data_IF_036329848127
#
_entry.id   IF_036329848127
#
_cell.length_a   1.000
_cell.length_b   1.000
_cell.length_c   1.000
_cell.angle_alpha   90.00
_cell.angle_beta   90.00
_cell.angle_gamma   90.00
#
_symmetry.space_group_name_H-M   'P 1'
#
loop_
_entity.id
_entity.type
_entity.pdbx_description
1 polymer ?
#
# COMPACT_ATOMS: atom_id res chain seq x y z
N UNK A 1 11.14 10.89 -4.38
CA UNK A 1 10.24 10.24 -4.00
C UNK A 1 9.37 9.25 -4.46
N UNK A 2 8.74 8.07 -4.40
CA UNK A 2 8.38 6.80 -4.51
C UNK A 2 6.50 7.31 -4.29
N UNK A 3 5.36 7.52 -4.90
CA UNK A 3 4.14 7.34 -5.03
C UNK A 3 3.32 6.23 -4.92
N UNK A 4 2.71 5.61 -3.86
CA UNK A 4 2.07 4.45 -3.59
C UNK A 4 0.59 4.41 -3.96
N UNK A 5 -0.07 3.27 -4.21
CA UNK A 5 -1.58 3.40 -4.33
C UNK A 5 -2.47 3.77 -3.47
N UNK A 6 -1.70 4.09 -2.15
CA UNK A 6 -2.66 4.91 -1.40
C UNK A 6 -2.43 6.80 -1.33
N UNK A 7 -1.84 7.07 -2.29
CA UNK A 7 -1.65 7.99 -2.18
C UNK A 7 -0.57 8.47 -1.16
N UNK A 8 0.35 8.00 -0.37
CA UNK A 8 1.16 7.80 0.56
C UNK A 8 2.73 7.70 -0.32
N UNK A 9 3.24 9.02 0.42
CA UNK A 9 4.70 9.36 0.00
C UNK A 9 5.75 8.70 0.63
N UNK A 10 6.50 7.78 0.34
CA UNK A 10 7.59 7.25 0.68
C UNK A 10 8.99 7.80 0.28
N UNK A 11 10.23 7.34 0.94
CA UNK A 11 11.10 7.26 0.37
C UNK A 11 12.12 6.02 1.02
N UNK A 12 12.61 5.43 -0.16
CA UNK A 12 13.33 4.08 -0.14
C UNK A 12 14.99 4.22 -0.92
N UNK A 13 15.55 3.63 -0.15
CA UNK A 13 16.67 3.61 -0.63
C UNK A 13 16.99 2.74 -2.25
N UNK A 14 17.57 3.52 -3.27
CA UNK A 14 18.06 3.13 -4.08
C UNK A 14 18.82 1.57 -4.02
N UNK A 15 19.28 0.47 -4.93
CA UNK A 15 20.10 -0.48 -4.77
C UNK A 15 21.50 0.09 -5.68
N UNK A 16 22.30 -0.15 -5.15
CA UNK A 16 23.48 1.00 -6.15
C UNK A 16 23.69 0.26 -7.28
N UNK A 17 23.29 -1.14 -7.72
CA UNK A 17 23.51 -0.93 -9.34
C UNK A 17 22.37 -0.21 -10.28
N UNK A 18 21.38 0.59 -9.49
CA UNK A 18 20.14 0.82 -10.05
C UNK A 18 20.53 3.01 -9.86
N UNK A 19 21.27 2.99 -9.11
CA UNK A 19 21.62 4.43 -8.86
C UNK A 19 22.05 5.49 -10.33
N UNK A 20 22.08 4.81 -11.39
CA UNK A 20 22.22 6.13 -12.65
C UNK A 20 21.28 5.14 -13.53
N UNK A 21 20.26 4.58 -13.05
CA UNK A 21 19.54 4.03 -14.31
C UNK A 21 17.93 4.23 -13.65
N UNK A 22 17.69 5.03 -12.09
CA UNK A 22 16.49 5.52 -11.79
C UNK A 22 16.24 7.11 -12.61
N UNK A 23 15.08 6.94 -13.18
CA UNK A 23 14.81 8.40 -13.39
C UNK A 23 13.64 8.93 -12.83
N UNK A 24 13.30 9.87 -12.69
CA UNK A 24 11.89 10.85 -12.73
C UNK A 24 10.31 9.76 -13.06
N UNK A 25 9.28 9.66 -12.97
CA UNK A 25 8.58 8.44 -12.86
C UNK A 25 8.87 7.19 -13.90
N UNK A 26 9.90 6.42 -13.29
CA UNK A 26 9.65 5.52 -13.33
C UNK A 26 8.74 4.86 -12.58
N UNK A 27 8.58 3.37 -12.93
CA UNK A 27 7.80 2.66 -12.62
C UNK A 27 8.98 1.28 -11.56
N UNK A 28 8.84 1.24 -10.21
CA UNK A 28 9.68 0.67 -10.13
C UNK A 28 9.41 -0.36 -8.58
N UNK A 29 10.05 -1.74 -8.77
CA UNK A 29 9.67 -2.57 -7.54
C UNK A 29 10.38 -2.30 -6.73
N UNK A 30 9.76 -2.33 -5.16
CA UNK A 30 10.36 -1.91 -3.82
C UNK A 30 10.56 -3.39 -3.11
N UNK A 31 11.73 -4.07 -2.63
CA UNK A 31 11.58 -5.15 -1.87
C UNK A 31 11.30 -4.71 -0.65
N UNK A 32 10.70 -4.97 0.26
CA UNK A 32 9.60 -4.70 1.29
C UNK A 32 9.69 -5.92 2.31
N UNK A 33 10.31 -6.15 3.10
CA UNK A 33 11.13 -7.52 3.77
C UNK A 33 11.24 -7.42 5.21
N UNK A 34 10.46 -7.85 6.02
CA UNK A 34 10.92 -7.22 7.49
C UNK A 34 11.79 -8.62 7.79
N UNK A 35 12.80 -8.69 7.81
CA UNK A 35 13.95 -9.20 8.02
C UNK A 35 14.60 -9.11 9.40
N UNK A 36 13.97 -9.81 10.43
CA UNK A 36 14.64 -9.98 11.97
C UNK A 36 14.13 -9.04 12.82
N UNK A 37 12.98 -9.43 13.59
CA UNK A 37 12.66 -8.40 14.88
C UNK A 37 12.27 -7.23 14.95
N UNK A 38 13.42 -6.96 13.97
CA UNK A 38 13.36 -5.22 13.64
C UNK A 38 11.69 -4.73 12.99
N UNK A 39 11.66 -3.52 13.72
CA UNK A 39 9.93 -3.10 13.15
C UNK A 39 9.61 -2.42 11.44
N UNK A 40 11.05 -2.31 11.65
CA UNK A 40 11.34 -1.70 9.82
C UNK A 40 11.93 -2.43 9.02
N UNK A 41 11.07 -2.23 8.08
CA UNK A 41 11.08 -3.42 6.55
C UNK A 41 12.31 -2.46 5.90
N UNK A 42 13.31 -3.51 5.53
CA UNK A 42 14.21 -3.39 4.53
C UNK A 42 13.09 -2.53 3.13
N UNK A 43 13.68 -1.29 2.79
CA UNK A 43 12.72 -0.68 2.47
C UNK A 43 13.61 -0.07 0.70
N UNK A 44 13.70 -1.01 -0.10
CA UNK A 44 14.92 -0.88 -0.99
C UNK A 44 14.38 -1.20 -3.02
N UNK A 45 14.89 -0.16 -3.34
CA UNK A 45 14.31 -0.14 -5.12
C UNK A 45 15.04 -1.56 -5.71
N UNK A 46 14.72 -2.25 -6.35
CA UNK A 46 15.86 -3.59 -6.44
C UNK A 46 15.10 -3.60 -7.76
N UNK A 47 14.35 -3.07 -8.95
CA UNK A 47 14.16 -3.40 -9.83
C UNK A 47 13.59 -1.61 -10.38
N UNK A 48 13.71 -1.67 -11.58
CA UNK A 48 13.52 -0.62 -12.70
C UNK A 48 12.10 -1.19 -13.60
N UNK A 49 11.06 -1.08 -13.79
CA UNK A 49 9.97 -1.99 -15.03
C UNK A 49 9.95 -0.41 -15.78
N UNK A 50 9.45 -0.83 -17.21
CA UNK A 50 10.20 0.06 -18.12
C UNK A 50 9.57 -1.14 -19.60
N UNK A 51 8.62 -0.55 -20.47
CA UNK A 51 8.10 -1.07 -21.36
C UNK A 51 6.54 -0.96 -21.55
N UNK A 52 5.62 -1.62 -22.12
CA UNK A 52 4.43 -1.00 -22.27
C UNK A 52 3.78 -2.19 -20.97
N UNK A 53 4.34 -3.44 -21.16
CA UNK A 53 3.61 -3.87 -20.04
C UNK A 53 3.74 -3.42 -18.22
N UNK A 54 4.63 -2.84 -18.55
CA UNK A 54 5.26 -2.13 -17.07
C UNK A 54 4.04 -1.05 -16.94
N UNK A 55 3.73 -0.26 -18.07
CA UNK A 55 2.60 0.76 -17.71
C UNK A 55 1.08 0.23 -18.12
N UNK A 56 0.74 -0.61 -18.75
CA UNK A 56 -0.34 -0.98 -18.47
C UNK A 56 -0.79 -2.09 -17.23
N UNK A 57 0.36 -2.37 -16.32
CA UNK A 57 -0.03 -2.98 -15.21
C UNK A 57 -0.39 -2.16 -14.18
N UNK A 58 0.81 -0.59 -14.25
CA UNK A 58 0.73 0.48 -13.26
C UNK A 58 -1.12 1.16 -13.31
N UNK A 59 -1.32 1.16 -15.08
CA UNK A 59 -3.02 1.45 -15.38
C UNK A 59 -3.76 1.05 -14.97
N UNK A 60 -4.00 -0.52 -14.84
CA UNK A 60 -4.68 -1.03 -14.63
C UNK A 60 -4.66 -1.33 -12.72
N UNK A 61 -3.65 -1.35 -12.42
CA UNK A 61 -3.86 -1.28 -11.01
C UNK A 61 -4.18 0.25 -10.39
N UNK A 62 -3.93 1.40 -11.37
CA UNK A 62 -4.32 3.06 -10.62
C UNK A 62 -6.22 2.84 -11.01
N UNK A 63 -6.55 2.19 -11.92
CA UNK A 63 -7.75 1.75 -12.26
C UNK A 63 -8.60 1.43 -11.37
N UNK A 64 -8.19 0.23 -11.13
CA UNK A 64 -9.22 -0.87 -10.12
C UNK A 64 -8.97 0.17 -8.51
N UNK A 65 -8.27 1.15 -8.16
CA UNK A 65 -8.30 1.96 -6.74
C UNK A 65 -8.96 2.94 -7.09
N UNK A 66 -9.06 3.54 -8.42
CA UNK A 66 -9.82 4.59 -8.35
C UNK A 66 -11.37 4.36 -8.39
N UNK A 67 -11.65 3.14 -8.97
CA UNK A 67 -13.28 2.42 -8.78
C UNK A 67 -13.44 1.62 -7.32
N UNK A 68 -12.16 1.71 -6.98
CA UNK A 68 -12.39 1.11 -4.68
C UNK A 68 -12.66 2.15 -4.07
N UNK A 69 -12.14 3.48 -4.70
CA UNK A 69 -12.08 5.03 -3.92
C UNK A 69 -13.73 5.19 -3.98
N UNK A 70 -13.82 4.73 -5.09
CA UNK A 70 -15.52 5.61 -5.77
C UNK A 70 -16.59 4.79 -4.79
N UNK A 71 -16.13 3.30 -4.59
CA UNK A 71 -17.31 2.64 -3.99
C UNK A 71 -17.15 3.08 -2.62
N UNK A 72 -15.92 3.10 -1.35
CA UNK A 72 -16.29 3.30 -0.36
C UNK A 72 -16.75 4.84 0.00
N UNK A 73 -16.67 5.54 -0.80
CA UNK A 73 -17.11 7.22 -1.19
C UNK A 73 -18.77 6.94 -1.34
N UNK A 74 -19.30 6.01 -1.90
CA UNK A 74 -21.07 6.01 -2.34
C UNK A 74 -21.54 4.70 -0.99
N UNK A 75 -20.50 4.43 -0.32
CA UNK A 75 -21.41 3.49 1.29
C UNK A 75 -21.69 4.41 2.25
N UNK A 76 -23.03 4.56 2.38
CA UNK A 76 -23.97 5.50 3.40
C UNK A 76 -23.04 5.53 4.68
N UNK A 77 -22.22 5.93 5.24
CA UNK A 77 -21.54 6.15 6.67
C UNK A 77 -22.90 6.01 7.55
N UNK A 78 -23.01 4.61 7.94
CA UNK A 78 -23.46 4.12 9.21
C UNK A 78 -22.86 4.90 10.62
N UNK A 79 -23.24 5.14 11.29
CA UNK A 79 -22.57 5.83 12.54
C UNK A 79 -22.17 4.40 13.02
N UNK A 80 -20.59 4.70 13.66
CA UNK A 80 -20.00 3.81 14.60
C UNK A 80 -21.28 3.94 15.66
N UNK A 81 -22.45 3.13 15.92
CA UNK A 81 -22.81 3.06 17.39
C UNK A 81 -21.96 2.34 17.97
N UNK A 82 -21.02 3.40 19.38
CA UNK A 82 -20.59 2.43 20.25
C UNK A 82 -21.15 2.22 20.99
N UNK A 83 -22.57 1.61 21.46
CA UNK A 83 -23.42 0.88 22.08
C UNK A 83 -23.62 -0.44 21.37
N UNK A 84 -22.36 -1.02 21.31
CA UNK A 84 -23.05 -2.81 21.19
C UNK A 84 -23.12 -2.62 22.73
N UNK A 85 -24.76 -3.53 23.28
CA UNK A 85 -25.08 -4.28 24.07
C UNK A 85 -23.98 -5.21 24.47
N UNK A 86 -23.53 -5.10 26.00
CA UNK A 86 -23.01 -6.42 26.21
C UNK A 86 -24.13 -7.18 26.26
N UNK A 87 -22.76 -8.72 25.66
CA UNK A 87 -23.77 -9.82 25.60
C UNK A 87 -24.14 -10.33 27.15
N UNK A 88 -25.23 -10.60 27.51
CA UNK A 88 -25.07 -10.89 28.59
C UNK A 88 -24.55 -12.41 29.29
N UNK A 89 -24.02 -13.07 28.38
CA UNK A 89 -23.79 -14.24 28.47
C UNK A 89 -22.08 -14.31 28.89
N UNK A 90 -21.37 -13.20 28.71
CA UNK A 90 -20.00 -12.96 29.18
C UNK A 90 -19.40 -13.10 30.82
N UNK A 91 -20.31 -12.65 31.52
CA UNK A 91 -20.37 -12.17 33.22
C UNK A 91 -20.41 -13.87 33.93
N UNK A 92 -20.33 -15.06 33.46
CA UNK A 92 -20.50 -16.25 34.38
C UNK A 92 -19.16 -16.74 34.14
N UNK A 93 -18.33 -16.56 34.64
CA UNK A 93 -17.43 -17.69 35.22
C UNK A 93 -17.11 -17.33 37.01
N UNK A 94 -17.51 -17.70 37.76
CA UNK A 94 -17.27 -17.93 39.43
C UNK A 94 -17.06 -19.42 39.11
#
# INVERSE_FOLDING_TARGET
MVETWDENVFTFMVHPMLNDKVRSHDIVLVEYDFMGGNRQPRQTIVKVLRGKAAEEGWKKMSSYLDQMKKRHTQAPSQPFDLALPLNPQDNMVR
#
